data_IF_996976015151
#
_entry.id   IF_996976015151
#
_cell.length_a   1.000
_cell.length_b   1.000
_cell.length_c   1.000
_cell.angle_alpha   90.00
_cell.angle_beta   90.00
_cell.angle_gamma   90.00
#
_symmetry.space_group_name_H-M   'P 1'
#
loop_
_entity.id
_entity.type
_entity.pdbx_description
1 polymer ?
#
# COMPACT_ATOMS: atom_id res chain seq x y z
N UNK A 1 8.59 4.05 26.65
CA UNK A 1 9.59 4.08 25.73
C UNK A 1 11.20 4.59 26.32
N UNK A 2 11.99 4.06 25.89
CA UNK A 2 13.17 3.94 26.84
C UNK A 2 14.26 4.96 27.07
N UNK A 3 14.87 5.54 28.04
CA UNK A 3 15.54 6.74 27.86
C UNK A 3 16.09 7.27 26.46
N UNK A 4 17.60 6.12 26.19
CA UNK A 4 17.54 6.61 24.73
C UNK A 4 17.11 7.14 23.75
N UNK A 5 16.12 6.11 23.11
CA UNK A 5 14.92 6.21 22.12
C UNK A 5 14.12 7.87 22.82
N UNK A 6 14.02 8.12 24.13
CA UNK A 6 13.31 9.72 24.08
C UNK A 6 13.97 10.58 23.91
N UNK A 7 15.79 10.27 24.47
CA UNK A 7 16.39 11.51 23.59
C UNK A 7 16.64 11.69 22.83
N UNK A 8 17.07 10.46 21.86
CA UNK A 8 17.22 10.41 20.42
C UNK A 8 16.04 11.16 19.17
N UNK A 9 14.64 10.62 20.05
CA UNK A 9 13.32 11.62 19.33
C UNK A 9 13.95 13.16 19.47
N UNK A 10 13.71 13.53 20.66
CA UNK A 10 13.82 14.52 21.50
C UNK A 10 15.36 15.45 20.12
N UNK A 11 15.96 14.89 19.91
CA UNK A 11 17.23 15.29 19.19
C UNK A 11 16.75 15.58 17.70
N UNK A 12 15.71 14.59 17.06
CA UNK A 12 15.14 14.52 15.79
C UNK A 12 14.53 15.24 15.86
N UNK A 13 13.38 16.21 16.62
CA UNK A 13 12.46 16.81 17.13
C UNK A 13 12.95 18.10 16.86
N UNK A 14 14.14 18.68 17.60
CA UNK A 14 14.23 19.80 17.21
C UNK A 14 15.65 20.26 16.10
N UNK A 15 16.11 19.16 15.57
CA UNK A 15 16.38 19.21 14.11
C UNK A 15 15.74 18.87 13.09
N UNK A 16 14.62 18.59 12.88
CA UNK A 16 13.64 18.54 11.72
C UNK A 16 12.27 19.40 12.27
N UNK A 17 12.31 20.40 13.46
CA UNK A 17 11.28 21.49 13.70
C UNK A 17 10.69 22.12 12.25
N UNK A 18 11.80 22.50 11.60
CA UNK A 18 11.46 22.84 10.23
C UNK A 18 11.06 22.52 8.97
N UNK A 19 10.77 21.13 9.12
CA UNK A 19 9.97 20.42 8.45
C UNK A 19 8.51 19.96 8.56
N UNK A 20 8.12 20.34 10.12
CA UNK A 20 7.16 19.91 10.77
C UNK A 20 6.92 19.35 11.91
N UNK A 21 5.79 18.56 12.35
CA UNK A 21 5.59 18.74 14.14
C UNK A 21 6.01 17.01 13.48
N UNK A 22 6.68 16.07 14.42
CA UNK A 22 7.11 14.96 13.71
C UNK A 22 6.58 14.52 14.98
N UNK A 23 5.15 13.65 14.97
CA UNK A 23 4.58 12.50 15.52
C UNK A 23 5.02 11.15 15.53
N UNK A 24 5.01 10.17 16.66
CA UNK A 24 5.49 8.79 17.20
C UNK A 24 4.24 8.17 17.34
N UNK A 25 4.59 6.30 16.73
CA UNK A 25 4.01 5.44 17.35
C UNK A 25 4.46 4.16 17.08
N UNK A 26 4.40 3.07 18.25
CA UNK A 26 4.87 2.05 18.07
C UNK A 26 4.55 1.42 16.69
N UNK A 27 5.68 0.79 16.09
CA UNK A 27 5.73 -0.11 14.88
C UNK A 27 6.68 -1.42 15.12
N UNK A 28 6.87 -2.58 14.64
CA UNK A 28 7.92 -3.21 14.43
C UNK A 28 8.77 -3.36 15.45
N UNK A 29 8.27 -3.17 16.75
CA UNK A 29 9.52 -3.38 17.98
C UNK A 29 10.08 -2.01 17.91
N UNK A 30 9.87 -1.11 17.43
CA UNK A 30 10.19 0.49 17.89
C UNK A 30 9.43 1.39 17.61
N UNK A 31 9.44 2.84 17.08
CA UNK A 31 8.69 3.81 16.93
C UNK A 31 9.06 4.36 15.77
N UNK A 32 8.08 4.48 15.13
CA UNK A 32 7.72 4.75 13.29
C UNK A 32 7.20 6.22 13.49
N UNK A 33 8.32 7.12 12.99
CA UNK A 33 7.74 8.90 12.61
C UNK A 33 7.76 9.25 11.97
N UNK A 34 6.78 10.49 11.94
CA UNK A 34 5.51 10.88 10.65
C UNK A 34 5.51 12.40 10.94
N UNK A 35 5.26 12.93 10.12
CA UNK A 35 5.03 13.94 9.98
C UNK A 35 3.77 14.15 8.85
N UNK A 36 2.66 15.08 9.08
CA UNK A 36 1.43 15.13 8.55
C UNK A 36 0.77 13.49 7.92
N UNK A 37 1.08 12.58 8.90
CA UNK A 37 0.65 10.97 8.95
C UNK A 37 1.66 10.87 7.33
N UNK A 38 2.58 11.30 7.09
CA UNK A 38 3.62 10.77 6.31
C UNK A 38 4.73 10.08 6.69
N UNK A 39 4.94 8.74 7.18
CA UNK A 39 5.97 7.99 7.78
C UNK A 39 7.43 7.98 7.33
N UNK A 40 8.46 8.74 7.95
CA UNK A 40 9.77 9.16 6.90
C UNK A 40 10.77 8.50 7.92
N UNK A 41 10.31 8.05 8.92
CA UNK A 41 11.77 7.53 9.64
C UNK A 41 11.21 6.43 10.96
N UNK A 42 12.20 5.58 11.15
CA UNK A 42 11.68 4.92 12.15
C UNK A 42 13.28 4.86 13.50
N UNK A 43 12.53 4.79 14.74
CA UNK A 43 13.31 4.54 15.95
C UNK A 43 13.55 3.48 16.63
N UNK A 44 14.08 2.70 16.37
CA UNK A 44 14.79 1.30 16.99
C UNK A 44 15.84 1.12 17.87
N UNK A 45 15.64 0.85 19.55
CA UNK A 45 16.79 0.84 20.07
C UNK A 45 17.93 2.23 20.09
N UNK A 46 16.81 2.97 20.33
CA UNK A 46 17.69 4.26 20.26
C UNK A 46 18.35 4.72 19.15
N UNK A 47 18.21 4.37 17.94
CA UNK A 47 18.70 4.60 17.04
C UNK A 47 17.50 5.62 15.67
N UNK A 48 17.91 6.24 15.21
CA UNK A 48 16.95 6.64 14.27
C UNK A 48 17.91 6.08 12.71
N UNK A 49 16.19 5.38 11.82
CA UNK A 49 16.93 4.96 10.56
C UNK A 49 15.70 6.14 9.24
N UNK A 50 16.51 6.38 9.00
CA UNK A 50 15.22 7.04 8.00
C UNK A 50 14.91 5.91 6.85
N UNK A 51 13.94 6.84 5.69
CA UNK A 51 13.48 5.71 4.70
C UNK A 51 13.88 5.87 3.80
N UNK A 52 14.69 4.58 3.07
CA UNK A 52 15.16 4.62 1.16
C UNK A 52 14.45 5.57 0.34
N UNK A 53 14.91 6.10 -0.30
CA UNK A 53 14.58 6.40 -1.53
C UNK A 53 15.43 6.32 -2.40
N UNK A 54 14.85 6.40 -4.38
CA UNK A 54 15.71 6.49 -5.15
C UNK A 54 16.64 7.56 -4.90
N UNK A 55 16.17 8.90 -4.88
CA UNK A 55 17.27 9.65 -4.22
C UNK A 55 18.17 9.94 -3.02
N UNK A 56 18.18 8.94 -2.29
CA UNK A 56 18.97 8.88 -1.09
C UNK A 56 20.38 7.49 -1.67
N UNK A 57 20.20 6.93 -3.00
CA UNK A 57 20.85 5.88 -3.26
C UNK A 57 21.89 6.43 -3.91
N UNK A 58 22.22 7.58 -3.56
CA UNK A 58 23.97 8.05 -3.77
C UNK A 58 24.81 7.39 -2.44
N UNK A 59 24.26 8.41 -1.72
CA UNK A 59 24.43 8.26 -0.34
C UNK A 59 24.88 6.22 0.51
N UNK A 60 23.66 6.01 0.02
CA UNK A 60 23.69 4.58 0.49
C UNK A 60 24.64 3.38 -0.38
N UNK A 61 25.03 4.06 -1.55
CA UNK A 61 26.15 3.31 -2.06
C UNK A 61 27.53 3.80 -1.93
N UNK A 62 27.53 5.10 -1.32
CA UNK A 62 28.73 5.66 -0.70
C UNK A 62 29.31 4.94 0.73
N UNK A 63 28.03 5.30 1.29
CA UNK A 63 28.20 5.02 3.38
C UNK A 63 28.07 3.25 3.42
N UNK A 64 27.55 2.84 2.36
CA UNK A 64 26.68 1.42 2.71
C UNK A 64 26.12 1.03 4.17
N UNK A 65 25.11 2.07 4.85
CA UNK A 65 24.43 1.99 5.85
C UNK A 65 23.89 0.87 6.47
N UNK A 66 23.61 0.47 7.51
CA UNK A 66 23.04 -0.58 7.54
C UNK A 66 21.47 -0.66 7.46
N UNK A 67 20.68 -1.38 6.66
CA UNK A 67 19.22 -1.03 6.52
C UNK A 67 18.94 -2.29 7.72
N UNK A 68 17.68 -1.98 8.60
CA UNK A 68 16.72 -1.95 9.44
C UNK A 68 16.24 -2.99 8.86
N UNK A 69 16.16 -4.45 10.14
CA UNK A 69 15.90 -4.93 9.79
C UNK A 69 14.52 -5.56 10.92
N UNK A 70 13.10 -6.30 10.67
CA UNK A 70 12.46 -6.74 12.09
C UNK A 70 12.41 -8.74 11.63
N UNK A 71 11.95 -8.90 13.14
CA UNK A 71 11.76 -10.43 12.84
C UNK A 71 9.84 -10.49 12.90
N UNK A 72 9.67 -10.77 11.79
CA UNK A 72 7.97 -11.39 11.83
C UNK A 72 8.13 -12.95 11.09
N UNK A 73 6.93 -13.34 12.41
CA UNK A 73 6.69 -14.80 12.61
C UNK A 73 8.29 -15.84 12.54
N UNK A 74 9.21 -15.21 13.22
CA UNK A 74 10.20 -16.28 12.95
C UNK A 74 11.22 -15.79 11.73
N UNK A 75 11.16 -15.21 10.88
CA UNK A 75 11.50 -14.56 9.48
C UNK A 75 12.40 -13.20 9.60
N UNK A 76 13.14 -13.07 9.40
CA UNK A 76 13.93 -11.59 9.21
C UNK A 76 13.15 -10.96 7.91
N UNK A 77 12.81 -9.71 8.22
CA UNK A 77 12.33 -8.94 6.53
C UNK A 77 13.09 -7.41 6.76
N UNK A 78 13.73 -7.35 5.60
CA UNK A 78 14.76 -6.17 5.54
C UNK A 78 13.98 -4.82 5.43
N UNK A 79 13.58 -3.81 6.04
CA UNK A 79 12.85 -2.83 5.67
C UNK A 79 13.59 -1.49 4.86
N UNK A 80 12.66 -0.65 4.40
CA UNK A 80 13.80 0.20 3.34
C UNK A 80 13.76 1.16 4.12
N UNK A 81 14.63 1.30 5.50
CA UNK A 81 15.21 2.03 6.29
C UNK A 81 16.47 1.97 6.05
N UNK A 82 17.47 3.03 6.22
CA UNK A 82 18.79 2.90 6.63
C UNK A 82 18.78 3.57 7.69
N UNK A 83 20.14 3.30 8.35
CA UNK A 83 20.71 4.05 9.90
C UNK A 83 21.24 5.38 9.21
N UNK A 84 20.60 6.48 10.50
CA UNK A 84 21.38 7.69 10.23
C UNK A 84 22.89 7.15 11.27
N UNK A 85 23.38 6.89 10.80
CA UNK A 85 25.17 7.27 11.30
C UNK A 85 26.02 8.57 11.83
N UNK A 86 26.80 8.71 12.38
CA UNK A 86 27.33 9.79 13.17
C UNK A 86 27.92 10.80 12.71
N UNK A 87 28.63 10.34 10.99
CA UNK A 87 28.43 11.47 10.27
C UNK A 87 27.30 12.28 9.84
N UNK A 88 26.26 11.65 9.48
CA UNK A 88 24.86 12.29 9.47
C UNK A 88 24.10 12.74 10.52
N UNK A 89 24.36 12.64 11.78
CA UNK A 89 24.35 13.05 12.94
C UNK A 89 25.34 14.20 13.46
N UNK A 90 26.56 14.40 12.79
CA UNK A 90 27.22 15.27 12.39
C UNK A 90 27.27 16.16 11.65
N UNK A 91 26.40 16.03 11.19
CA UNK A 91 25.73 17.56 10.13
C UNK A 91 24.05 17.63 9.92
N UNK A 92 23.65 18.17 10.85
CA UNK A 92 22.34 19.06 10.87
C UNK A 92 21.93 19.25 9.51
N UNK A 93 22.24 20.24 8.88
CA UNK A 93 21.88 20.21 7.27
C UNK A 93 21.37 18.99 6.79
N UNK A 94 22.76 18.02 6.19
CA UNK A 94 22.76 16.75 5.57
C UNK A 94 21.76 16.66 6.07
N UNK A 95 21.10 15.67 7.42
CA UNK A 95 20.41 15.11 7.83
C UNK A 95 19.00 15.77 7.59
N UNK A 96 18.63 16.83 7.39
CA UNK A 96 17.52 17.76 7.32
C UNK A 96 16.97 17.30 6.15
N UNK A 97 18.04 17.29 5.00
CA UNK A 97 17.76 17.58 3.08
C UNK A 97 17.53 15.69 3.37
N UNK A 98 18.34 14.98 3.99
CA UNK A 98 17.84 13.64 3.80
C UNK A 98 16.71 13.38 4.11
N UNK A 99 15.65 13.47 5.51
CA UNK A 99 14.87 13.82 6.17
C UNK A 99 13.95 14.37 5.63
N UNK A 100 14.38 15.59 4.48
CA UNK A 100 12.87 16.17 3.51
C UNK A 100 12.80 15.67 2.28
N UNK A 101 13.47 14.66 1.74
CA UNK A 101 13.51 13.77 0.65
C UNK A 101 13.31 12.43 1.23
N UNK A 102 12.96 11.86 2.35
CA UNK A 102 12.54 10.79 2.62
C UNK A 102 10.99 11.21 2.91
N UNK A 103 10.70 12.35 3.57
CA UNK A 103 9.10 12.82 3.93
C UNK A 103 8.38 12.97 2.66
N UNK A 104 9.18 13.77 1.22
CA UNK A 104 8.39 14.14 0.22
C UNK A 104 8.37 12.68 -0.37
N UNK A 105 9.36 11.94 -0.64
CA UNK A 105 9.00 10.69 -1.64
C UNK A 105 8.16 10.14 -0.47
N UNK A 106 7.72 9.52 0.79
CA UNK A 106 6.84 9.08 1.51
C UNK A 106 5.23 9.79 1.41
N UNK A 107 5.13 10.95 1.64
CA UNK A 107 3.99 11.95 0.90
C UNK A 107 3.75 11.49 -0.57
N UNK A 108 4.39 11.10 -1.34
CA UNK A 108 4.39 11.19 -2.89
C UNK A 108 3.64 9.65 -2.89
N UNK A 109 4.22 8.58 -2.29
CA UNK A 109 3.65 6.66 -1.96
C UNK A 109 2.32 7.05 -1.58
N UNK A 110 2.15 7.80 -0.77
CA UNK A 110 1.19 7.76 0.32
C UNK A 110 -0.13 8.27 -0.38
N UNK A 111 0.24 9.23 -0.93
CA UNK A 111 -0.69 10.11 -2.66
C UNK A 111 -0.77 8.93 -3.48
N UNK A 112 0.22 8.19 -4.13
CA UNK A 112 -0.34 7.02 -4.74
C UNK A 112 -1.33 6.23 -4.36
N UNK A 113 -1.05 5.45 -3.38
CA UNK A 113 -1.38 4.65 -2.50
C UNK A 113 -2.62 5.07 -2.42
N UNK A 114 -3.11 6.33 -2.29
CA UNK A 114 -4.99 6.65 -1.73
C UNK A 114 -4.83 6.89 -3.58
N UNK A 115 -4.50 7.05 -4.61
CA UNK A 115 -5.28 7.64 -5.72
C UNK A 115 -5.30 6.41 -6.35
N UNK A 116 -4.40 5.22 -6.40
CA UNK A 116 -4.63 3.54 -6.88
C UNK A 116 -5.81 3.30 -5.91
N UNK A 117 -6.96 3.33 -5.70
CA UNK A 117 -8.86 3.27 -5.66
C UNK A 117 -8.01 1.41 -5.58
N UNK A 118 -8.34 0.90 -4.69
CA UNK A 118 -8.60 -0.44 -4.21
C UNK A 118 -9.58 -1.38 -4.42
N UNK A 119 -9.02 -2.26 -5.18
CA UNK A 119 -10.18 -2.84 -6.43
C UNK A 119 -11.32 -3.28 -4.95
N UNK A 120 -11.18 -3.49 -3.13
CA UNK A 120 -11.78 -3.83 -2.76
C UNK A 120 -12.95 -2.38 -2.37
N UNK A 121 -12.45 -1.13 -2.37
CA UNK A 121 -12.87 0.33 -1.99
C UNK A 121 -14.35 0.11 -3.37
N UNK A 122 -14.06 -0.49 -4.64
CA UNK A 122 -15.05 0.02 -5.60
C UNK A 122 -16.67 -0.29 -4.89
N UNK A 123 -17.74 0.31 -5.28
CA UNK A 123 -19.07 -0.01 -5.40
C UNK A 123 -19.05 -1.45 -5.54
N UNK A 124 -19.95 -2.42 -4.62
CA UNK A 124 -20.17 -4.03 -4.86
C UNK A 124 -19.26 -4.82 -4.56
N UNK A 125 -17.92 -4.46 -4.51
CA UNK A 125 -16.49 -5.10 -3.95
C UNK A 125 -16.17 -5.13 -2.73
N UNK A 126 -15.89 -6.31 -1.85
CA UNK A 126 -15.15 -6.41 -0.96
C UNK A 126 -13.77 -6.99 -0.48
N UNK A 127 -13.53 -7.27 0.60
CA UNK A 127 -11.63 -7.66 0.83
C UNK A 127 -11.88 -9.24 0.39
N UNK A 128 -12.82 -10.05 0.44
CA UNK A 128 -13.33 -11.37 0.15
C UNK A 128 -12.63 -11.91 -1.47
N UNK A 129 -13.48 -10.72 -2.24
CA UNK A 129 -13.84 -10.75 -3.39
C UNK A 129 -12.38 -10.23 -4.17
N UNK A 130 -11.59 -9.16 -3.37
CA UNK A 130 -10.16 -8.51 -3.98
C UNK A 130 -9.15 -9.59 -3.69
N UNK A 131 -9.34 -10.55 -2.55
CA UNK A 131 -8.34 -11.77 -2.29
C UNK A 131 -8.69 -12.31 -3.66
N UNK A 132 -9.92 -12.94 -4.23
CA UNK A 132 -10.34 -13.99 -4.96
C UNK A 132 -9.85 -13.36 -6.61
N UNK A 133 -10.07 -12.34 -6.89
CA UNK A 133 -9.82 -11.09 -8.21
C UNK A 133 -7.65 -11.46 -8.14
N UNK A 134 -7.68 -10.93 -6.75
CA UNK A 134 -5.60 -10.95 -6.54
C UNK A 134 -5.49 -12.42 -7.45
N UNK A 135 -6.04 -13.89 -6.40
CA UNK A 135 -5.74 -14.82 -7.08
C UNK A 135 -5.55 -15.49 -8.22
N UNK A 136 -6.80 -14.61 -9.09
CA UNK A 136 -6.87 -15.18 -10.58
C UNK A 136 -6.38 -13.93 -11.20
N UNK A 137 -5.37 -13.33 -11.04
CA UNK A 137 -4.33 -12.25 -11.44
C UNK A 137 -5.13 -11.30 -11.98
N UNK A 138 -6.18 -10.48 -11.28
CA UNK A 138 -6.44 -9.30 -10.93
C UNK A 138 -6.05 -8.57 -9.78
N UNK A 139 -5.23 -7.47 -10.31
CA UNK A 139 -4.60 -7.27 -8.93
C UNK A 139 -4.64 -5.44 -8.52
N UNK A 140 -5.50 -4.95 -9.80
CA UNK A 140 -5.59 -3.26 -9.61
C UNK A 140 -6.88 -2.93 -10.01
N UNK A 141 -7.35 -1.76 -10.33
CA UNK A 141 -8.46 -1.11 -10.71
C UNK A 141 -8.18 -1.23 -12.27
N UNK A 142 -6.89 -0.98 -12.59
CA UNK A 142 -7.19 -0.57 -14.19
C UNK A 142 -7.07 -2.54 -14.91
N UNK A 143 -6.45 -3.00 -14.38
CA UNK A 143 -6.58 -4.29 -14.79
C UNK A 143 -8.11 -4.92 -14.94
N UNK A 144 -8.54 -4.35 -13.82
CA UNK A 144 -10.22 -5.20 -13.82
C UNK A 144 -11.31 -4.46 -14.83
N UNK A 145 -11.06 -3.24 -15.14
CA UNK A 145 -11.05 -2.22 -15.91
C UNK A 145 -10.86 -3.32 -17.77
N UNK A 146 -9.57 -3.69 -17.83
CA UNK A 146 -9.10 -3.98 -19.24
C UNK A 146 -10.14 -5.25 -19.69
N UNK A 147 -10.25 -6.14 -18.77
CA UNK A 147 -10.44 -7.37 -18.59
C UNK A 147 -12.36 -7.17 -18.70
N UNK A 148 -12.88 -6.37 -18.03
CA UNK A 148 -14.43 -6.32 -17.58
C UNK A 148 -14.83 -7.37 -17.17
N UNK A 149 -15.76 -6.90 -16.65
CA UNK A 149 -16.76 -8.22 -15.87
C UNK A 149 -16.98 -9.32 -16.29
N UNK A 150 -17.59 -9.77 -17.78
CA UNK A 150 -17.14 -10.95 -18.18
C UNK A 150 -15.86 -11.92 -18.35
N UNK A 151 -14.92 -11.19 -18.56
CA UNK A 151 -13.84 -11.68 -18.00
C UNK A 151 -13.19 -12.08 -16.98
N UNK A 152 -13.55 -11.35 -15.96
CA UNK A 152 -12.98 -11.15 -14.57
C UNK A 152 -14.44 -12.21 -14.12
N UNK A 153 -15.26 -12.65 -14.40
CA UNK A 153 -16.08 -13.47 -13.68
C UNK A 153 -15.65 -14.91 -14.03
N UNK A 154 -15.45 -14.96 -15.81
CA UNK A 154 -14.75 -16.33 -16.17
C UNK A 154 -13.05 -16.61 -15.48
N UNK A 155 -12.66 -15.64 -14.51
CA UNK A 155 -11.35 -15.81 -14.10
C UNK A 155 -11.18 -16.45 -12.57
N UNK A 156 -12.48 -15.91 -12.14
CA UNK A 156 -12.77 -16.23 -10.83
C UNK A 156 -13.71 -17.39 -10.95
N UNK A 157 -14.08 -17.70 -11.69
CA UNK A 157 -15.12 -19.05 -12.11
C UNK A 157 -13.99 -20.40 -11.78
N UNK A 158 -12.46 -20.09 -12.13
CA UNK A 158 -11.64 -21.10 -12.27
C UNK A 158 -11.27 -21.40 -10.83
N UNK A 159 -11.25 -20.17 -9.92
CA UNK A 159 -10.77 -20.60 -8.31
C UNK A 159 -11.84 -20.79 -7.63
N UNK A 160 -13.55 -20.25 -7.91
CA UNK A 160 -14.30 -20.67 -7.08
C UNK A 160 -15.48 -21.41 -8.11
N UNK A 161 -16.11 -22.24 -7.22
CA UNK A 161 -17.03 -23.17 -8.78
C UNK A 161 -18.22 -22.59 -9.00
N UNK A 162 -18.65 -21.93 -7.36
CA UNK A 162 -19.75 -21.42 -7.18
C UNK A 162 -20.32 -19.66 -7.36
N UNK A 163 -19.86 -19.26 -8.03
CA UNK A 163 -20.23 -17.83 -8.06
C UNK A 163 -21.47 -17.62 -9.15
N UNK A 164 -22.10 -17.03 -8.37
CA UNK A 164 -23.66 -16.60 -8.95
C UNK A 164 -23.53 -15.22 -9.86
N UNK A 165 -24.46 -14.99 -10.52
CA UNK A 165 -24.79 -13.52 -11.16
C UNK A 165 -24.72 -12.07 -10.89
N UNK A 166 -24.77 -12.29 -9.23
CA UNK A 166 -24.73 -11.17 -8.58
C UNK A 166 -23.25 -10.77 -8.72
N UNK A 167 -22.51 -11.53 -8.43
CA UNK A 167 -20.88 -11.23 -8.70
C UNK A 167 -21.44 -11.08 -10.34
N UNK A 168 -21.06 -11.25 -11.35
CA UNK A 168 -21.44 -10.43 -12.27
C UNK A 168 -21.68 -8.89 -12.12
N UNK A 169 -22.93 -8.89 -12.22
CA UNK A 169 -23.66 -7.58 -11.54
C UNK A 169 -22.20 -6.72 -11.02
N UNK A 170 -22.39 -7.04 -9.47
CA UNK A 170 -21.14 -6.56 -8.86
C UNK A 170 -19.80 -5.94 -9.39
N UNK A 171 -19.37 -6.54 -10.36
CA UNK A 171 -18.27 -6.42 -10.75
C UNK A 171 -18.41 -5.30 -12.22
N UNK A 172 -19.38 -5.51 -12.51
CA UNK A 172 -19.71 -4.57 -13.82
C UNK A 172 -20.41 -3.37 -12.91
N UNK A 173 -20.75 -3.25 -11.75
CA UNK A 173 -21.07 -1.77 -11.31
C UNK A 173 -19.67 -1.66 -10.75
N UNK A 174 -18.76 -2.07 -10.25
CA UNK A 174 -17.31 -1.55 -9.42
C UNK A 174 -16.37 -1.12 -11.12
N UNK A 175 -16.45 -1.62 -12.42
CA UNK A 175 -16.19 -1.02 -13.52
C UNK A 175 -16.79 0.38 -13.59
N UNK A 176 -18.07 0.59 -13.22
CA UNK A 176 -19.06 1.88 -14.09
C UNK A 176 -18.73 2.84 -13.00
N UNK A 177 -18.38 2.43 -11.98
CA UNK A 177 -18.16 3.33 -10.31
C UNK A 177 -19.61 3.75 -9.86
N UNK A 178 -20.46 2.46 -10.03
CA UNK A 178 -22.13 2.59 -9.94
C UNK A 178 -22.29 1.21 -8.87
N UNK A 179 -23.77 1.35 -8.11
CA UNK A 179 -24.23 0.51 -6.87
C UNK A 179 -25.21 -0.40 -8.11
N UNK A 180 -24.51 -2.27 -8.51
CA UNK A 180 -24.97 -3.22 -8.95
C UNK A 180 -27.06 -2.38 -8.95
N UNK A 181 -27.43 -2.50 -8.32
CA UNK A 181 -28.90 -2.27 -7.97
C UNK A 181 -29.33 -0.97 -9.34
N UNK A 182 -28.55 0.00 -9.90
CA UNK A 182 -28.37 0.98 -9.90
C UNK A 182 -28.09 0.69 -12.36
N UNK A 183 -27.37 -0.35 -12.27
CA UNK A 183 -26.94 -0.72 -13.36
C UNK A 183 -28.13 -0.70 -14.38
N UNK A 184 -27.73 -0.06 -15.63
CA UNK A 184 -29.13 0.28 -17.13
C UNK A 184 -29.57 -1.18 -17.03
N UNK A 185 -31.37 -1.12 -17.30
CA UNK A 185 -31.98 -2.22 -17.35
C UNK A 185 -31.11 -3.09 -18.79
N UNK A 186 -30.81 -2.33 -20.06
CA UNK A 186 -29.76 -3.31 -20.67
C UNK A 186 -29.38 -3.49 -20.70
N UNK A 187 -28.26 -3.23 -19.59
CA UNK A 187 -26.61 -3.65 -19.61
C UNK A 187 -26.62 -4.98 -18.25
N UNK A 188 -28.08 -4.91 -17.48
CA UNK A 188 -28.79 -6.17 -16.36
C UNK A 188 -28.76 -7.28 -17.65
N UNK A 189 -30.09 -7.08 -18.63
CA UNK A 189 -29.91 -8.20 -19.30
C UNK A 189 -29.25 -8.45 -20.00
N UNK A 190 -28.19 -7.83 -20.88
CA UNK A 190 -27.04 -8.58 -21.51
C UNK A 190 -26.70 -9.67 -20.78
N UNK A 191 -25.97 -8.94 -19.37
CA UNK A 191 -25.14 -10.09 -18.39
C UNK A 191 -25.73 -10.96 -18.23
N UNK A 192 -27.37 -11.21 -17.69
CA UNK A 192 -28.40 -12.25 -17.72
C UNK A 192 -28.27 -12.95 -18.44
N UNK A 193 -28.39 -12.73 -20.13
CA UNK A 193 -28.46 -13.72 -21.13
C UNK A 193 -26.89 -14.40 -21.25
N UNK A 194 -25.82 -13.46 -21.01
CA UNK A 194 -24.57 -14.39 -21.48
C UNK A 194 -24.47 -15.37 -20.01
N UNK A 195 -25.17 -15.27 -18.61
CA UNK A 195 -24.56 -16.23 -17.59
C UNK A 195 -25.56 -17.17 -17.71
N UNK A 196 -26.48 -16.84 -18.55
CA UNK A 196 -27.74 -18.26 -18.90
C UNK A 196 -27.37 -18.66 -20.21
N UNK A 197 -26.12 -18.08 -21.24
CA UNK A 197 -25.94 -19.04 -21.96
C UNK A 197 -24.78 -20.40 -21.67
N UNK A 198 -23.96 -19.17 -20.69
CA UNK A 198 -22.54 -19.79 -20.06
C UNK A 198 -23.18 -21.21 -19.18
N UNK A 199 -24.34 -21.06 -18.68
CA UNK A 199 -24.96 -22.29 -18.00
C UNK A 199 -25.23 -23.19 -18.51
N UNK A 200 -26.02 -23.37 -19.59
CA UNK A 200 -26.44 -24.17 -20.33
C UNK A 200 -24.66 -25.17 -21.29
N UNK A 201 -23.99 -23.74 -21.34
CA UNK A 201 -22.63 -25.03 -22.42
C UNK A 201 -22.21 -25.95 -21.64
N UNK A 202 -21.88 -25.21 -19.85
CA UNK A 202 -21.04 -26.55 -18.76
C UNK A 202 -22.01 -27.33 -18.44
N UNK A 203 -23.59 -27.97 -19.25
CA UNK A 203 -24.14 -28.80 -18.70
C UNK A 203 -24.42 -29.99 -20.21
N UNK A 204 -23.54 -29.63 -21.51
CA UNK A 204 -23.59 -30.63 -22.47
C UNK A 204 -22.26 -31.10 -22.39
#
# INVERSE_FOLDING_TARGET
MDKCSSDTLLRVQNTLSSLGTVTHRSLFGGYSLAIDDAVFAMLVEGRLYLRASDLSRDYQHTHSPEMLSCTRRGRNISLNYYLVDDELWGSPALLRDHARVALACARAEKSERARERRVKDLPNLNVQLEVSLWEAGIRDVDTLCAFGAKECWLKLRKARKNLGLHVLYALQGAITGTHEAALPAQIREELLEWFMQLSVQNQS
#
